data_IF_992934229016
#
_entry.id   IF_992934229016
#
_cell.length_a   1.000
_cell.length_b   1.000
_cell.length_c   1.000
_cell.angle_alpha   90.00
_cell.angle_beta   90.00
_cell.angle_gamma   90.00
#
_symmetry.space_group_name_H-M   'P 1'
#
loop_
_entity.id
_entity.type
_entity.pdbx_description
1 polymer ?
#
# COMPACT_ATOMS: atom_id res chain seq x y z
N UNK A 1 7.04 18.86 -15.19
CA UNK A 1 6.75 17.23 -16.35
C UNK A 1 7.49 16.71 -15.27
N UNK A 2 6.86 16.11 -14.21
CA UNK A 2 7.57 15.23 -13.28
C UNK A 2 6.74 14.27 -12.54
N UNK A 3 5.66 13.93 -12.58
CA UNK A 3 4.69 13.05 -12.56
C UNK A 3 3.92 11.86 -13.06
N UNK A 4 4.79 11.60 -14.02
CA UNK A 4 4.20 10.94 -15.23
C UNK A 4 4.21 9.12 -14.58
N UNK A 5 4.83 8.95 -13.35
CA UNK A 5 4.88 7.15 -13.36
C UNK A 5 4.51 7.05 -11.24
N UNK A 6 3.52 7.26 -10.87
CA UNK A 6 3.22 7.27 -9.77
C UNK A 6 2.81 5.11 -9.99
N UNK A 7 3.20 4.19 -11.19
CA UNK A 7 2.92 2.89 -10.79
C UNK A 7 4.47 2.34 -10.14
N UNK A 8 4.68 2.81 -9.05
CA UNK A 8 5.81 2.35 -8.41
C UNK A 8 5.23 2.36 -6.57
N UNK A 9 4.33 3.06 -6.25
CA UNK A 9 3.69 3.26 -5.58
C UNK A 9 3.09 1.53 -4.82
N UNK A 10 2.49 1.70 -5.75
CA UNK A 10 1.60 -0.03 -6.30
C UNK A 10 2.29 -0.95 -5.73
N UNK A 11 3.82 -1.30 -5.74
CA UNK A 11 4.68 -2.38 -5.05
C UNK A 11 4.53 -2.34 -3.51
N UNK A 12 4.45 -1.52 -2.96
CA UNK A 12 4.11 -1.10 -1.57
C UNK A 12 3.14 -1.72 -0.97
N UNK A 13 2.34 -1.56 -1.83
CA UNK A 13 0.78 -1.69 -1.45
C UNK A 13 0.52 -3.70 -1.91
N UNK A 14 1.18 -3.84 -3.23
CA UNK A 14 1.29 -5.38 -3.59
C UNK A 14 1.56 -5.79 -2.49
N UNK A 15 2.45 -5.11 -1.68
CA UNK A 15 3.31 -6.45 -0.73
C UNK A 15 2.26 -6.43 0.91
N UNK A 16 1.36 -5.15 0.80
CA UNK A 16 0.57 -5.35 2.11
C UNK A 16 -0.81 -6.25 1.25
N UNK A 17 -1.22 -6.30 0.26
CA UNK A 17 -2.49 -6.76 -0.72
C UNK A 17 -1.93 -8.05 -1.55
N UNK A 18 -0.62 -8.19 -1.70
CA UNK A 18 -0.17 -9.35 -2.21
C UNK A 18 0.98 -9.72 -2.21
N UNK A 19 0.99 -10.91 -1.37
CA UNK A 19 2.00 -12.06 -1.50
C UNK A 19 1.80 -12.55 -2.64
N UNK A 20 1.68 -12.15 -3.89
CA UNK A 20 1.34 -12.62 -5.44
C UNK A 20 2.99 -12.53 -6.20
N UNK A 21 3.75 -11.39 -5.83
CA UNK A 21 4.83 -10.75 -6.16
C UNK A 21 6.06 -11.59 -6.00
N UNK A 22 5.77 -12.71 -6.16
CA UNK A 22 7.70 -13.12 -5.35
C UNK A 22 8.09 -13.67 -6.96
N UNK A 23 8.55 -13.04 -7.49
CA UNK A 23 9.44 -13.18 -8.43
C UNK A 23 10.45 -11.84 -8.77
N UNK A 24 11.75 -11.86 -8.87
CA UNK A 24 12.61 -10.47 -9.04
C UNK A 24 13.25 -10.11 -10.66
N UNK A 25 12.12 -10.27 -11.85
CA UNK A 25 12.45 -10.53 -13.04
C UNK A 25 11.64 -9.85 -14.10
N UNK A 26 10.08 -9.56 -13.19
CA UNK A 26 8.90 -9.02 -14.47
C UNK A 26 8.07 -8.04 -13.86
N UNK A 27 8.76 -6.94 -13.11
CA UNK A 27 7.91 -5.94 -12.93
C UNK A 27 7.50 -5.22 -14.15
N UNK A 28 8.01 -5.37 -15.30
CA UNK A 28 7.38 -4.78 -16.64
C UNK A 28 6.31 -4.63 -17.47
N UNK A 29 4.84 -5.73 -16.66
CA UNK A 29 3.89 -5.86 -17.14
C UNK A 29 2.59 -4.94 -16.36
N UNK A 30 2.80 -4.32 -15.41
CA UNK A 30 2.09 -3.12 -15.26
C UNK A 30 1.95 -1.94 -15.63
N UNK A 31 2.40 -1.91 -16.80
CA UNK A 31 2.75 -0.49 -17.33
C UNK A 31 1.49 0.08 -18.00
N UNK A 32 0.33 -0.39 -18.45
CA UNK A 32 -0.71 -0.31 -19.00
C UNK A 32 -2.05 -0.02 -18.16
N UNK A 33 -2.31 0.53 -17.16
CA UNK A 33 -3.45 1.19 -16.57
C UNK A 33 -3.56 2.80 -17.06
N UNK A 34 -4.10 2.86 -18.06
CA UNK A 34 -4.50 3.96 -18.23
C UNK A 34 -4.72 5.26 -17.81
N UNK A 35 -3.99 6.41 -18.25
CA UNK A 35 -4.14 8.05 -18.00
C UNK A 35 -5.77 8.44 -17.70
N UNK A 36 -5.40 9.26 -17.17
CA UNK A 36 -7.19 10.38 -16.93
C UNK A 36 -6.75 11.22 -15.97
N UNK A 37 -6.39 12.30 -16.21
CA UNK A 37 -5.90 13.55 -15.34
C UNK A 37 -5.21 13.34 -14.30
N UNK A 38 -3.75 14.85 -14.29
CA UNK A 38 -2.90 14.97 -13.31
C UNK A 38 -3.43 16.22 -13.41
N UNK A 39 -3.65 17.18 -12.32
CA UNK A 39 -2.88 18.32 -11.74
C UNK A 39 -2.83 18.30 -10.26
N UNK A 40 -1.47 17.95 -10.01
CA UNK A 40 -1.51 18.78 -8.64
C UNK A 40 -0.98 20.04 -8.59
N UNK A 41 -2.67 20.62 -8.03
CA UNK A 41 -2.91 21.63 -7.75
C UNK A 41 -1.47 22.76 -7.63
N UNK A 42 -0.79 23.25 -8.33
CA UNK A 42 0.26 24.07 -7.77
C UNK A 42 0.37 25.37 -7.00
N UNK A 43 -1.39 25.67 -6.36
CA UNK A 43 -2.13 26.45 -5.87
C UNK A 43 -1.96 26.04 -4.50
N UNK A 44 -1.81 24.64 -4.31
CA UNK A 44 -1.86 24.35 -2.69
C UNK A 44 -0.24 24.26 -2.43
N UNK A 45 0.77 24.22 -3.10
CA UNK A 45 1.89 24.28 -2.96
C UNK A 45 2.53 26.13 -2.66
N UNK A 46 1.95 26.63 -3.14
CA UNK A 46 2.32 27.96 -3.52
C UNK A 46 1.43 28.46 -1.85
N UNK A 47 0.02 27.78 -1.39
CA UNK A 47 -0.52 28.29 -0.26
C UNK A 47 -0.11 27.91 0.88
N UNK A 48 0.52 26.45 0.61
CA UNK A 48 1.87 26.11 1.75
C UNK A 48 2.90 26.69 2.28
N UNK A 49 3.06 27.49 1.12
CA UNK A 49 4.70 27.81 1.51
C UNK A 49 4.22 29.71 2.03
N UNK A 50 2.89 29.85 1.66
CA UNK A 50 3.05 31.56 2.50
C UNK A 50 2.33 31.20 3.56
N UNK A 51 1.72 29.65 3.82
CA UNK A 51 1.37 29.78 5.19
C UNK A 51 2.82 29.92 6.48
N UNK A 52 3.97 29.32 5.67
CA UNK A 52 5.10 28.93 6.31
C UNK A 52 5.78 30.13 6.45
N UNK A 53 5.81 31.46 5.98
CA UNK A 53 5.93 32.25 6.00
C UNK A 53 5.37 33.44 6.97
N UNK A 54 4.21 32.77 7.20
CA UNK A 54 3.42 33.59 8.44
C UNK A 54 3.27 33.02 9.57
N UNK A 55 4.07 31.42 9.92
CA UNK A 55 4.16 31.09 10.80
C UNK A 55 6.04 30.94 11.32
N UNK A 56 6.38 32.04 11.50
CA UNK A 56 7.58 32.24 12.66
C UNK A 56 7.74 31.36 13.80
N UNK A 57 7.73 30.41 13.89
CA UNK A 57 7.17 29.71 15.66
C UNK A 57 8.91 29.13 15.92
N UNK A 58 9.74 29.91 16.32
CA UNK A 58 11.17 29.23 17.15
C UNK A 58 10.34 27.78 18.03
N UNK A 59 10.45 27.15 17.69
CA UNK A 59 10.90 25.79 18.82
C UNK A 59 11.66 25.22 18.56
N UNK A 60 12.87 25.48 19.82
CA UNK A 60 13.84 25.12 20.36
C UNK A 60 13.48 23.55 20.59
N UNK A 61 13.16 22.34 19.95
CA UNK A 61 13.01 20.72 20.46
C UNK A 61 14.50 19.89 19.76
N UNK A 62 15.28 19.84 20.62
CA UNK A 62 16.12 18.76 20.26
C UNK A 62 15.88 17.64 21.30
N UNK A 63 15.42 16.82 21.05
CA UNK A 63 15.59 15.58 21.42
C UNK A 63 15.17 14.19 20.55
N UNK A 64 16.07 13.33 20.47
CA UNK A 64 15.92 12.29 19.02
C UNK A 64 15.21 11.21 20.00
N UNK A 65 13.77 11.58 19.62
CA UNK A 65 12.87 10.08 19.54
C UNK A 65 12.67 9.65 17.87
N UNK A 66 13.84 8.90 17.89
CA UNK A 66 13.06 7.72 16.52
C UNK A 66 12.47 7.46 16.52
N UNK A 67 11.47 8.00 15.92
CA UNK A 67 10.00 7.86 15.64
C UNK A 67 9.68 6.52 14.65
N UNK A 68 9.92 5.39 14.83
CA UNK A 68 9.29 4.25 13.89
C UNK A 68 8.19 4.63 12.67
N UNK A 69 8.53 5.10 11.43
CA UNK A 69 8.20 5.29 10.31
C UNK A 69 6.76 4.57 10.48
N UNK A 70 7.03 3.47 10.31
CA UNK A 70 5.89 2.30 10.39
C UNK A 70 4.80 2.59 11.42
N UNK A 71 3.89 2.62 11.24
CA UNK A 71 2.43 2.63 11.66
C UNK A 71 1.16 1.76 11.10
N UNK A 72 0.51 1.28 11.00
CA UNK A 72 -0.80 0.56 10.48
C UNK A 72 -2.43 0.82 11.47
N UNK A 73 -3.00 0.96 11.04
CA UNK A 73 -4.68 0.53 11.90
C UNK A 73 -5.51 0.17 10.54
N UNK A 74 -6.43 -0.67 11.25
CA UNK A 74 -7.85 -1.56 10.60
C UNK A 74 -8.73 0.22 10.62
N UNK A 75 -9.11 0.20 9.11
CA UNK A 75 -9.78 1.64 9.21
C UNK A 75 -11.21 0.84 8.50
N UNK A 76 -11.46 -0.32 9.12
CA UNK A 76 -12.46 -1.03 8.18
C UNK A 76 -13.84 -0.82 9.34
N UNK A 77 -15.17 -1.39 8.93
CA UNK A 77 -16.68 -1.12 9.37
C UNK A 77 -16.00 -2.61 10.31
N UNK A 78 -17.02 -2.55 11.76
CA UNK A 78 -17.02 -3.96 12.54
C UNK A 78 -17.34 -5.45 11.69
N UNK A 79 -18.22 -4.91 10.60
CA UNK A 79 -18.82 -5.93 9.72
C UNK A 79 -18.36 -6.85 8.26
N UNK A 80 -16.76 -5.79 8.59
CA UNK A 80 -15.37 -6.24 7.47
C UNK A 80 -14.99 -7.71 7.65
N UNK A 81 -15.33 -8.38 6.07
CA UNK A 81 -14.93 -9.60 5.91
C UNK A 81 -13.77 -10.18 6.46
N UNK A 82 -12.30 -9.26 6.16
CA UNK A 82 -11.19 -9.63 6.76
C UNK A 82 -10.67 -8.55 8.15
N UNK A 83 -10.36 -9.11 8.93
CA UNK A 83 -9.87 -8.63 10.24
C UNK A 83 -7.91 -8.86 10.15
N UNK A 84 -7.49 -7.66 10.38
CA UNK A 84 -5.86 -8.20 10.24
C UNK A 84 -5.83 -7.44 11.85
N UNK A 85 -4.66 -8.42 12.63
CA UNK A 85 -4.50 -8.61 13.89
C UNK A 85 -3.26 -8.03 13.84
N UNK A 86 -1.97 -8.34 13.12
CA UNK A 86 -0.69 -7.86 12.69
C UNK A 86 -0.49 -7.37 11.56
N UNK A 87 0.30 -6.63 11.56
CA UNK A 87 1.07 -6.10 10.24
C UNK A 87 2.08 -5.86 10.50
N UNK A 88 3.65 -5.85 9.84
CA UNK A 88 4.88 -5.41 10.38
C UNK A 88 5.64 -5.24 9.25
N UNK A 89 6.57 -4.03 8.91
CA UNK A 89 7.57 -4.13 7.77
C UNK A 89 8.39 -3.53 7.96
N UNK A 90 9.72 -3.41 7.22
CA UNK A 90 11.05 -3.68 7.75
C UNK A 90 11.64 -3.36 6.43
N UNK A 91 12.93 -2.88 6.20
CA UNK A 91 13.33 -1.66 7.09
C UNK A 91 12.96 -0.30 7.63
N UNK A 92 12.68 0.12 8.45
CA UNK A 92 12.15 1.35 8.81
C UNK A 92 13.12 2.25 9.13
N UNK A 93 13.06 3.53 8.25
CA UNK A 93 12.48 3.58 6.68
C UNK A 93 13.07 2.70 5.63
N UNK A 94 12.46 2.70 4.95
CA UNK A 94 12.45 1.76 3.80
C UNK A 94 13.65 2.10 2.30
N UNK A 95 14.34 1.46 2.06
CA UNK A 95 15.09 1.92 1.36
C UNK A 95 14.38 0.68 -0.40
N UNK A 96 13.95 1.71 -1.19
CA UNK A 96 14.02 1.46 -2.45
C UNK A 96 14.50 1.85 -3.65
N UNK A 97 15.08 1.24 -4.75
CA UNK A 97 14.53 0.05 -5.10
C UNK A 97 15.53 -0.75 -3.88
N UNK A 98 14.79 -1.94 -3.18
CA UNK A 98 15.54 -2.98 -2.49
C UNK A 98 14.89 -4.12 -1.57
N UNK A 99 15.24 -4.51 -0.64
CA UNK A 99 14.59 -5.90 -0.31
C UNK A 99 13.65 -5.34 1.07
N UNK A 100 12.19 -5.78 1.27
CA UNK A 100 11.21 -5.19 2.12
C UNK A 100 10.32 -6.64 3.05
N UNK A 101 10.92 -6.35 4.17
CA UNK A 101 10.56 -7.63 4.74
C UNK A 101 9.05 -7.91 5.48
N UNK A 102 7.83 -8.18 5.20
CA UNK A 102 6.55 -7.96 5.69
C UNK A 102 6.27 -9.12 6.61
N UNK A 103 5.53 -9.29 7.57
CA UNK A 103 4.72 -9.71 8.29
C UNK A 103 3.39 -9.38 8.05
N UNK A 104 2.29 -10.27 8.48
CA UNK A 104 0.71 -9.88 8.21
C UNK A 104 0.21 -11.25 8.97
N UNK A 105 -0.68 -10.92 9.98
CA UNK A 105 -1.95 -12.15 10.92
C UNK A 105 -3.03 -11.77 10.94
N UNK A 106 -3.68 -12.30 9.85
CA UNK A 106 -5.39 -12.22 9.18
C UNK A 106 -6.42 -13.14 9.46
N UNK A 107 -7.70 -13.16 9.52
CA UNK A 107 -8.47 -13.67 9.56
C UNK A 107 -9.73 -13.38 8.53
N UNK A 108 -9.83 -14.26 7.39
CA UNK A 108 -11.01 -14.00 6.38
C UNK A 108 -12.07 -14.91 6.70
N UNK A 109 -13.46 -14.13 6.87
CA UNK A 109 -14.09 -14.48 8.17
C UNK A 109 -15.05 -15.43 6.89
N UNK A 110 -15.34 -14.79 5.66
CA UNK A 110 -16.06 -15.40 4.47
C UNK A 110 -15.26 -15.78 3.33
N UNK A 111 -15.72 -16.13 2.31
CA UNK A 111 -15.28 -16.82 1.08
C UNK A 111 -15.13 -15.36 0.74
N UNK A 112 -13.99 -14.99 -0.16
CA UNK A 112 -13.73 -13.62 -0.59
C UNK A 112 -13.82 -14.09 -2.59
N UNK A 113 -15.17 -13.88 -3.09
CA UNK A 113 -15.42 -14.21 -4.61
C UNK A 113 -15.17 -13.11 -5.32
N UNK A 114 -15.26 -12.95 -6.78
CA UNK A 114 -15.06 -12.33 -7.52
C UNK A 114 -17.27 -11.38 -7.71
N UNK A 115 -16.56 -9.72 -7.97
CA UNK A 115 -15.76 -9.16 -8.38
C UNK A 115 -15.39 -8.70 -6.97
N UNK A 116 -13.73 -8.43 -6.37
CA UNK A 116 -12.80 -8.25 -5.29
C UNK A 116 -12.39 -6.60 -6.32
N UNK A 117 -13.40 -5.98 -5.85
CA UNK A 117 -13.17 -4.13 -5.98
C UNK A 117 -12.12 -3.44 -5.01
N UNK A 118 -10.98 -3.09 -5.79
CA UNK A 118 -10.39 -2.47 -4.52
C UNK A 118 -9.79 -1.24 -4.71
N UNK A 119 -9.34 -0.11 -3.91
CA UNK A 119 -9.48 1.47 -3.88
C UNK A 119 -8.15 1.84 -3.42
N UNK A 120 -7.14 2.34 -3.66
CA UNK A 120 -6.11 2.54 -2.88
C UNK A 120 -6.14 4.27 -3.08
N UNK A 121 -5.59 5.20 -2.19
CA UNK A 121 -5.08 6.24 -1.95
C UNK A 121 -4.15 6.64 -1.23
N UNK A 122 -3.11 7.36 -1.95
CA UNK A 122 -2.17 7.58 -1.85
C UNK A 122 -1.04 9.00 -0.86
N UNK A 123 -1.08 9.25 0.04
CA UNK A 123 -0.96 10.64 0.52
C UNK A 123 0.77 10.99 0.20
N UNK A 124 1.26 11.91 0.54
CA UNK A 124 2.48 12.28 0.83
C UNK A 124 2.68 13.37 1.93
N UNK A 125 3.76 13.08 2.88
CA UNK A 125 3.73 14.25 3.91
C UNK A 125 4.35 14.95 3.16
N UNK A 126 4.05 16.75 3.08
CA UNK A 126 4.41 17.62 3.19
C UNK A 126 4.39 18.73 3.87
N UNK A 127 6.00 18.82 4.81
CA UNK A 127 5.66 19.90 5.70
C UNK A 127 5.25 18.93 7.00
N UNK A 128 3.94 19.42 7.89
CA UNK A 128 3.45 19.39 9.00
C UNK A 128 2.12 18.37 7.88
N UNK A 129 1.95 18.26 7.07
CA UNK A 129 0.24 17.68 6.74
C UNK A 129 0.39 16.59 5.48
N UNK A 130 -0.36 15.59 5.61
CA UNK A 130 -0.65 14.77 4.72
C UNK A 130 -1.47 15.12 3.19
N UNK A 131 -0.67 15.32 2.05
CA UNK A 131 -1.51 15.60 0.58
C UNK A 131 -1.96 14.35 0.05
N UNK A 132 -2.92 14.52 -0.29
CA UNK A 132 -3.65 13.43 -1.02
C UNK A 132 -2.48 13.17 -2.51
N UNK A 133 -1.93 12.35 -2.39
CA UNK A 133 -0.87 12.56 -4.20
C UNK A 133 -1.97 11.78 -5.43
N UNK A 134 -2.71 10.55 -5.30
CA UNK A 134 -3.52 10.22 -6.03
C UNK A 134 -4.08 9.20 -5.44
N UNK A 135 -5.75 8.73 -6.42
CA UNK A 135 -6.58 7.54 -5.57
C UNK A 135 -6.38 6.75 -6.96
N UNK A 136 -6.41 5.19 -7.05
CA UNK A 136 -6.66 4.11 -7.99
C UNK A 136 -7.19 3.41 -7.69
N UNK A 137 -8.46 2.90 -8.45
CA UNK A 137 -9.69 1.73 -8.72
C UNK A 137 -8.55 1.04 -9.26
N UNK A 138 -8.89 -0.58 -8.68
CA UNK A 138 -8.53 -1.81 -9.30
C UNK A 138 -9.85 -2.03 -10.13
N UNK A 139 -9.59 -2.53 -11.33
CA UNK A 139 -11.10 -3.90 -11.27
C UNK A 139 -10.55 -5.15 -10.83
N UNK A 140 -11.56 -5.73 -10.87
CA UNK A 140 -12.04 -7.25 -10.52
C UNK A 140 -10.49 -7.71 -9.94
N UNK A 141 -9.93 -8.04 -8.74
CA UNK A 141 -8.73 -8.31 -8.11
C UNK A 141 -8.51 -10.09 -8.51
N UNK A 142 -9.69 -10.49 -8.60
CA UNK A 142 -9.80 -11.98 -8.65
C UNK A 142 -9.95 -12.75 -10.11
N UNK A 143 -10.24 -11.80 -11.28
CA UNK A 143 -9.15 -11.67 -12.49
C UNK A 143 -7.90 -10.95 -12.18
N UNK A 144 -7.42 -10.47 -11.62
CA UNK A 144 -6.18 -10.27 -11.92
C UNK A 144 -5.21 -11.92 -11.50
N UNK A 145 -6.00 -12.36 -10.15
CA UNK A 145 -4.73 -13.16 -9.08
C UNK A 145 -5.19 -14.47 -10.62
N UNK A 146 -6.25 -14.76 -10.99
CA UNK A 146 -6.20 -15.49 -11.61
C UNK A 146 -5.05 -15.73 -12.96
N UNK A 147 -4.81 -14.81 -13.64
CA UNK A 147 -3.10 -14.64 -14.61
C UNK A 147 -2.12 -14.89 -14.11
N UNK A 148 -2.15 -14.96 -12.68
CA UNK A 148 -1.03 -15.67 -11.50
C UNK A 148 -1.30 -17.04 -11.31
N UNK A 149 -1.62 -17.50 -11.60
CA UNK A 149 -2.55 -19.10 -11.20
C UNK A 149 -0.94 -20.31 -11.09
N UNK A 150 -0.31 -19.95 -12.06
CA UNK A 150 0.67 -20.53 -12.06
C UNK A 150 2.16 -20.01 -11.72
N UNK A 151 1.76 -18.70 -11.41
CA UNK A 151 3.20 -17.84 -10.81
C UNK A 151 3.08 -17.09 -9.65
N UNK A 152 1.84 -18.75 -8.77
CA UNK A 152 1.33 -17.68 -7.19
C UNK A 152 3.05 -17.78 -6.39
N UNK A 153 3.76 -16.78 -5.45
CA UNK A 153 4.46 -16.85 -4.63
C UNK A 153 4.60 -18.23 -4.15
N UNK A 154 5.87 -18.62 -3.68
CA UNK A 154 5.65 -19.98 -2.65
C UNK A 154 5.62 -19.62 -1.15
N UNK A 155 5.58 -18.05 -1.02
CA UNK A 155 5.22 -17.59 0.44
C UNK A 155 3.75 -17.50 0.51
N UNK A 156 2.96 -17.68 -0.55
CA UNK A 156 1.16 -17.74 -0.31
C UNK A 156 0.81 -19.12 0.10
N UNK A 157 1.27 -19.90 -1.28
CA UNK A 157 1.11 -21.65 -1.24
C UNK A 157 0.91 -22.20 0.23
N UNK A 158 3.11 -21.47 1.01
CA UNK A 158 3.08 -21.98 2.04
C UNK A 158 1.45 -21.92 2.79
N UNK A 159 1.20 -20.76 2.47
CA UNK A 159 -0.05 -20.25 4.01
C UNK A 159 -1.47 -20.81 3.71
N UNK A 160 -1.74 -21.51 2.61
CA UNK A 160 -2.49 -22.07 1.60
C UNK A 160 -3.37 -20.77 1.53
N UNK A 161 -3.22 -20.13 0.52
CA UNK A 161 -3.61 -19.38 -0.20
C UNK A 161 -3.43 -19.18 -1.83
N UNK A 162 -4.23 -19.71 -2.19
CA UNK A 162 -4.22 -19.85 -3.84
C UNK A 162 -3.96 -18.40 -4.21
N UNK A 163 -3.78 -18.31 -5.61
CA UNK A 163 -3.28 -16.88 -5.93
C UNK A 163 -4.68 -17.00 -7.80
N UNK A 164 -5.85 -17.24 -6.95
CA UNK A 164 -7.17 -17.62 -7.86
C UNK A 164 -8.27 -17.74 -6.78
N UNK A 165 -9.05 -16.56 -6.92
CA UNK A 165 -10.53 -16.70 -6.00
C UNK A 165 -11.61 -18.14 -6.44
N UNK A 166 -12.25 -18.67 -5.26
CA UNK A 166 -12.78 -17.86 -3.66
C UNK A 166 -11.30 -18.10 -3.47
N UNK A 167 -11.11 -17.05 -2.24
CA UNK A 167 -9.89 -17.15 -1.04
C UNK A 167 -10.75 -17.17 -0.19
N UNK A 168 -10.20 -18.94 0.39
CA UNK A 168 -11.33 -19.75 0.99
C UNK A 168 -11.35 -18.89 2.70
N UNK A 169 -12.20 -19.06 3.74
CA UNK A 169 -12.31 -18.81 4.92
C UNK A 169 -11.21 -19.37 5.97
N UNK A 170 -10.10 -18.11 6.29
CA UNK A 170 -9.22 -19.03 7.28
C UNK A 170 -8.26 -18.15 7.97
N UNK A 171 -7.97 -18.40 9.07
CA UNK A 171 -6.99 -17.69 9.36
C UNK A 171 -5.38 -17.74 9.03
N UNK A 172 -4.94 -17.13 8.48
CA UNK A 172 -3.43 -16.51 7.51
C UNK A 172 -2.49 -16.12 8.32
N UNK A 173 -1.10 -16.91 8.44
CA UNK A 173 -0.04 -15.85 8.82
C UNK A 173 1.09 -16.36 7.82
N UNK A 174 1.60 -14.64 7.08
CA UNK A 174 2.29 -14.72 6.78
C UNK A 174 3.96 -15.33 7.14
N UNK A 175 4.25 -15.01 8.25
CA UNK A 175 5.17 -14.76 9.08
C UNK A 175 6.24 -13.82 8.18
N UNK A 176 7.48 -13.06 9.03
CA UNK A 176 8.67 -12.51 8.70
C UNK A 176 9.03 -13.07 6.71
N UNK A 177 8.64 -12.18 5.49
CA UNK A 177 8.62 -12.80 4.48
C UNK A 177 9.50 -11.71 3.83
N UNK A 178 10.80 -11.75 3.27
CA UNK A 178 11.25 -11.04 2.47
C UNK A 178 10.60 -11.10 0.68
N UNK A 179 10.18 -9.49 0.00
CA UNK A 179 10.09 -8.66 -0.97
C UNK A 179 11.37 -8.42 -1.59
N UNK A 180 11.43 -8.30 -2.74
CA UNK A 180 12.14 -7.49 -3.53
C UNK A 180 11.59 -6.60 -4.64
N UNK A 181 11.42 -5.17 -4.43
CA UNK A 181 11.21 -3.83 -4.65
C UNK A 181 12.09 -3.17 -5.54
N UNK A 182 11.22 -3.41 -6.88
CA UNK A 182 12.88 -2.61 -8.14
C UNK A 182 12.56 -1.29 -8.33
N UNK A 183 11.28 -0.56 -7.85
CA UNK A 183 10.88 0.77 -8.11
C UNK A 183 12.30 1.83 -7.81
N UNK A 184 12.72 2.74 -8.92
CA UNK A 184 13.80 3.62 -8.67
C UNK A 184 12.84 5.07 -8.24
N UNK A 185 11.94 5.25 -8.74
CA UNK A 185 11.36 6.46 -9.13
C UNK A 185 10.71 7.27 -8.02
N UNK A 186 10.16 6.52 -6.81
CA UNK A 186 9.40 7.03 -5.53
C UNK A 186 10.26 8.00 -4.60
N UNK A 187 10.20 9.30 -4.56
CA UNK A 187 10.80 10.52 -3.94
C UNK A 187 11.20 9.75 -2.29
N UNK A 188 11.67 10.53 -1.60
CA UNK A 188 11.97 9.90 -0.36
C UNK A 188 11.03 10.85 0.35
N UNK A 189 10.64 10.44 1.39
CA UNK A 189 10.19 11.24 2.15
C UNK A 189 8.80 10.41 3.07
N UNK A 190 7.34 10.92 4.03
CA UNK A 190 6.66 9.81 4.96
C UNK A 190 5.26 9.60 3.44
N UNK A 191 4.75 8.52 3.61
CA UNK A 191 3.64 8.30 2.95
C UNK A 191 2.90 7.64 3.70
N UNK A 192 1.49 8.23 3.61
CA UNK A 192 0.05 7.22 4.24
C UNK A 192 -0.38 6.81 3.01
N UNK A 193 -1.12 5.44 3.27
CA UNK A 193 -1.72 4.74 2.69
C UNK A 193 -3.33 4.15 3.03
N UNK A 194 -4.04 4.38 2.43
CA UNK A 194 -5.74 3.96 2.69
C UNK A 194 -6.18 3.10 1.43
N UNK A 195 -6.13 1.84 1.79
CA UNK A 195 -6.87 0.68 0.64
C UNK A 195 -7.69 0.46 1.56
N UNK A 196 -9.17 -0.01 0.53
CA UNK A 196 -10.29 -0.14 1.13
C UNK A 196 -10.56 -1.41 -0.11
N UNK A 197 -11.32 -2.79 0.12
CA UNK A 197 -11.29 -3.69 -0.61
C UNK A 197 -12.94 -3.96 -0.47
N UNK A 198 -13.73 -4.08 -1.72
CA UNK A 198 -15.08 -4.55 -1.01
C UNK A 198 -15.30 -5.45 -2.24
N UNK A 199 -16.14 -6.46 -2.09
CA UNK A 199 -16.89 -7.36 -2.52
C UNK A 199 -18.62 -7.51 -2.62
N UNK A 200 -19.00 -7.14 -3.68
CA UNK A 200 -20.60 -6.88 -3.74
C UNK A 200 -20.81 -5.70 -3.21
N UNK A 201 -21.50 -5.74 -2.16
CA UNK A 201 -21.90 -4.25 -1.25
C UNK A 201 -21.49 -4.58 -0.02
N UNK A 202 -20.49 -5.37 0.37
CA UNK A 202 -19.88 -5.72 1.54
C UNK A 202 -18.39 -4.69 1.98
N UNK A 203 -17.95 -4.21 2.36
CA UNK A 203 -16.37 -4.28 2.71
C UNK A 203 -15.66 -5.33 2.97
N UNK A 204 -14.69 -5.53 1.89
CA UNK A 204 -13.83 -6.70 2.76
C UNK A 204 -12.58 -6.57 3.72
N UNK A 205 -12.16 -5.19 3.92
CA UNK A 205 -11.29 -5.26 4.38
C UNK A 205 -10.77 -3.39 3.70
N UNK A 206 -10.80 -2.61 5.44
CA UNK A 206 -9.78 -1.15 4.90
C UNK A 206 -8.93 -1.18 6.04
N UNK A 207 -7.32 -0.70 5.64
CA UNK A 207 -6.62 -0.74 6.12
C UNK A 207 -5.29 0.84 5.79
N UNK A 208 -5.53 1.64 6.55
CA UNK A 208 -4.56 2.59 7.09
C UNK A 208 -3.08 2.46 7.09
N UNK A 209 -1.97 2.64 6.51
CA UNK A 209 -0.67 2.64 6.39
C UNK A 209 0.43 3.71 6.95
N UNK A 210 1.00 3.66 7.56
CA UNK A 210 2.16 5.07 7.54
C UNK A 210 3.39 4.35 7.07
N UNK A 211 4.20 4.57 6.44
CA UNK A 211 5.74 4.39 6.74
C UNK A 211 6.49 5.40 5.96
N UNK A 212 7.84 5.59 5.78
CA UNK A 212 9.01 6.47 5.54
C UNK A 212 9.89 5.80 4.39
N UNK A 213 9.96 6.44 3.37
CA UNK A 213 11.30 6.04 2.45
C UNK A 213 12.17 7.30 2.41
N UNK A 214 13.73 6.45 2.01
CA UNK A 214 15.22 7.21 2.38
C UNK A 214 15.52 6.75 1.14
#
# INVERSE_FOLDING_TARGET
MAYRNMTSIFLILTLCCAVTHGSSKHVHEFENIQSEDQHLDLNMLEALTHFLEQTKIHTNISAGLQRKGFSWKNCGQSSALVDIRSLSLSPDPLSLPGPVNVAAYFTVNRALNAPLKARLTVYKKILFTYIKVRSFKFGDMCSSLAKYKYRCPDQLKKIGIKCSCPIAPNTYNLGMTQFYVSSKRIPKGDYRIVMDISMNQSQVLCIDVHFSLK
#
